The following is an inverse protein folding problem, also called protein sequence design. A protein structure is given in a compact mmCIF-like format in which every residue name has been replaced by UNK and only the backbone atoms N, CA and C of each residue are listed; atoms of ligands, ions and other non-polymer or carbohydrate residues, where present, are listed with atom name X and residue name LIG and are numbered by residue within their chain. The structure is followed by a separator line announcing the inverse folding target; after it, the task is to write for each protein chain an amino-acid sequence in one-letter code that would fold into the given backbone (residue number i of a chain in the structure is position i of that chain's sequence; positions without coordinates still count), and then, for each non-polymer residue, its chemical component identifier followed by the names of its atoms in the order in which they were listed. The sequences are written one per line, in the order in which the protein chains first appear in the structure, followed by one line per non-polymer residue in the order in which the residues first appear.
data_IF_980872512086
#
_entry.id   IF_980872512086
#
_cell.length_a   1.000
_cell.length_b   1.000
_cell.length_c   1.000
_cell.angle_alpha   90.00
_cell.angle_beta   90.00
_cell.angle_gamma   90.00
#
_symmetry.space_group_name_H-M   'P 1'
#
loop_
_entity.id
_entity.type
_entity.pdbx_description
1 polymer ?
#
# COMPACT_ATOMS: atom_id res chain seq x y z
N UNK A 1 21.02 11.66 -0.92
CA UNK A 1 20.64 10.54 0.24
C UNK A 1 19.69 9.55 0.27
N UNK A 2 20.03 8.04 0.09
CA UNK A 2 18.87 7.56 -0.45
C UNK A 2 17.88 6.53 1.03
N UNK A 3 16.79 7.30 0.75
CA UNK A 3 15.95 6.74 1.39
C UNK A 3 15.40 5.28 2.12
N UNK A 4 15.20 5.37 3.42
CA UNK A 4 15.73 4.00 4.16
C UNK A 4 14.17 3.36 4.00
N UNK A 5 13.45 2.94 3.21
CA UNK A 5 12.67 2.89 3.19
C UNK A 5 12.35 0.82 2.83
N UNK A 6 11.35 0.20 3.40
CA UNK A 6 10.83 -1.03 2.61
C UNK A 6 9.07 -1.50 3.01
N UNK A 7 9.25 -2.89 2.09
CA UNK A 7 7.61 -3.20 2.06
C UNK A 7 8.02 -4.50 2.57
N UNK A 8 6.52 -4.73 3.46
CA UNK A 8 6.48 -5.97 3.98
C UNK A 8 5.66 -6.77 3.69
N UNK A 9 5.61 -7.95 2.72
CA UNK A 9 4.37 -8.64 1.72
C UNK A 9 4.08 -9.92 2.40
N UNK A 10 2.63 -9.71 3.30
CA UNK A 10 1.90 -10.75 4.13
C UNK A 10 1.55 -11.90 3.04
N UNK A 11 1.64 -12.60 3.09
CA UNK A 11 1.87 -13.93 2.30
C UNK A 11 0.20 -14.73 2.95
N UNK A 12 0.29 -15.05 4.01
CA UNK A 12 -1.00 -15.68 4.93
C UNK A 12 -0.95 -14.82 6.20
N UNK A 13 -2.48 -14.42 5.90
CA UNK A 13 -3.23 -13.83 6.60
C UNK A 13 -3.72 -14.56 7.65
N UNK A 14 -4.49 -15.89 7.42
CA UNK A 14 -5.23 -16.51 8.66
C UNK A 14 -4.62 -17.96 8.45
N UNK A 15 -4.29 -18.51 9.53
CA UNK A 15 -3.90 -17.57 10.93
C UNK A 15 -2.71 -17.21 11.37
N UNK A 16 -2.66 -15.83 11.32
CA UNK A 16 -1.70 -14.33 11.56
C UNK A 16 -1.26 -15.03 12.32
N UNK A 17 0.47 -14.84 12.01
CA UNK A 17 1.15 -14.83 12.69
C UNK A 17 2.20 -13.99 13.48
N UNK A 18 1.70 -13.44 14.46
CA UNK A 18 2.43 -12.61 14.79
C UNK A 18 4.26 -12.47 14.64
N UNK A 19 4.48 -13.70 15.17
CA UNK A 19 5.87 -13.92 15.39
C UNK A 19 6.73 -14.08 13.95
N UNK A 20 5.74 -14.57 12.81
CA UNK A 20 6.75 -14.39 11.40
C UNK A 20 6.82 -12.45 10.99
N UNK A 21 5.58 -11.77 11.72
CA UNK A 21 5.31 -10.30 11.32
C UNK A 21 7.07 -9.51 11.75
N UNK A 22 7.03 -9.99 13.12
CA UNK A 22 8.00 -8.96 13.74
C UNK A 22 9.61 -9.52 14.09
N UNK A 23 9.86 -11.04 13.00
CA UNK A 23 10.93 -10.62 13.00
C UNK A 23 11.06 -10.39 11.43
N UNK A 24 10.07 -10.10 10.30
CA UNK A 24 10.38 -9.60 9.54
C UNK A 24 10.78 -8.69 9.51
N UNK A 25 10.42 -7.83 10.00
CA UNK A 25 10.32 -5.71 10.95
C UNK A 25 11.83 -5.67 11.64
N UNK A 26 12.32 -4.93 11.00
CA UNK A 26 13.68 -4.30 12.03
C UNK A 26 13.42 -3.77 12.28
N UNK A 27 14.13 -4.09 13.94
CA UNK A 27 14.18 -3.15 14.64
C UNK A 27 14.69 -1.89 15.04
N UNK A 28 15.17 -1.56 13.69
CA UNK A 28 15.08 0.04 13.24
C UNK A 28 13.97 1.14 12.62
N UNK A 29 13.37 0.03 12.25
CA UNK A 29 11.86 0.45 11.83
C UNK A 29 10.97 1.53 13.15
N UNK A 30 10.70 2.40 12.62
CA UNK A 30 10.24 3.77 13.78
C UNK A 30 8.63 3.97 12.86
N UNK A 31 8.60 3.91 11.99
CA UNK A 31 7.15 4.33 11.37
C UNK A 31 6.48 3.00 10.05
N UNK A 32 5.06 3.03 10.47
CA UNK A 32 4.75 2.09 9.23
C UNK A 32 3.52 1.94 8.78
N UNK A 33 3.22 1.84 7.54
CA UNK A 33 1.39 2.60 7.32
C UNK A 33 1.48 0.87 6.56
N UNK A 34 0.10 0.87 6.80
CA UNK A 34 -0.39 -0.82 6.79
C UNK A 34 -1.72 -0.35 5.78
N UNK A 35 -1.50 -1.11 4.52
CA UNK A 35 -2.10 -0.89 3.43
C UNK A 35 -3.54 -1.89 3.55
N UNK A 36 -5.07 -1.71 3.49
CA UNK A 36 -6.19 -2.58 3.42
C UNK A 36 -6.74 -1.82 2.22
N UNK A 37 -7.21 -3.27 1.70
CA UNK A 37 -8.11 -3.17 0.14
C UNK A 37 -9.31 -3.56 0.47
N UNK A 38 -10.06 -3.25 1.92
CA UNK A 38 -11.18 -3.04 1.96
C UNK A 38 -11.71 -2.15 2.54
N UNK A 39 -12.98 -1.48 2.68
CA UNK A 39 -13.92 -0.88 3.85
C UNK A 39 -14.75 -1.29 5.15
N UNK A 40 -14.62 -1.24 6.08
CA UNK A 40 -15.32 -1.63 6.69
C UNK A 40 -16.17 -0.23 7.71
N UNK A 41 -17.27 0.11 7.29
CA UNK A 41 -17.77 0.70 8.21
C UNK A 41 -17.80 0.88 9.43
N UNK A 42 -17.88 1.76 10.48
CA UNK A 42 -18.11 1.59 11.69
C UNK A 42 -17.16 0.54 12.72
N UNK A 43 -15.87 0.39 12.06
CA UNK A 43 -14.99 -0.13 12.58
C UNK A 43 -13.99 0.53 12.99
N UNK A 44 -13.42 0.39 14.08
CA UNK A 44 -12.11 1.47 14.46
C UNK A 44 -10.90 1.38 13.61
N UNK A 45 -10.73 0.35 12.62
CA UNK A 45 -9.58 0.30 11.69
C UNK A 45 -10.00 -0.49 10.65
N UNK A 46 -9.32 -0.89 9.81
CA UNK A 46 -9.23 -1.94 9.12
C UNK A 46 -8.35 -3.25 9.43
N UNK A 47 -8.82 -4.15 8.76
CA UNK A 47 -8.55 -5.18 9.88
C UNK A 47 -7.30 -5.95 9.78
N UNK A 48 -6.13 -5.80 8.69
CA UNK A 48 -4.90 -5.77 8.75
C UNK A 48 -4.22 -5.09 9.61
N UNK A 49 -4.78 -3.59 9.72
CA UNK A 49 -4.15 -2.43 10.45
C UNK A 49 -4.36 -3.00 11.43
N UNK A 50 -5.49 -3.72 12.24
CA UNK A 50 -5.63 -4.12 13.62
C UNK A 50 -4.92 -5.11 14.12
N UNK A 51 -4.68 -5.77 12.88
CA UNK A 51 -3.98 -7.37 13.13
C UNK A 51 -2.46 -6.79 13.69
N UNK A 52 -1.55 -5.68 12.92
CA UNK A 52 -0.23 -5.42 12.77
C UNK A 52 0.04 -4.31 14.00
N UNK A 53 -1.12 -3.72 14.27
CA UNK A 53 -1.22 -3.00 16.06
C UNK A 53 -1.63 -3.94 16.88
N UNK A 54 -2.31 -4.36 17.11
CA UNK A 54 -2.16 -5.82 18.30
C UNK A 54 -1.10 -6.44 18.34
N UNK A 55 0.22 -7.05 17.09
CA UNK A 55 1.05 -7.46 17.53
C UNK A 55 2.12 -6.56 17.36
N UNK A 56 2.22 -5.23 17.32
CA UNK A 56 3.54 -4.41 17.34
C UNK A 56 3.08 -4.07 19.26
N UNK A 57 2.01 -3.66 19.52
CA UNK A 57 1.66 -2.81 20.69
C UNK A 57 1.79 -4.38 21.80
N UNK A 58 1.84 -5.72 21.67
CA UNK A 58 1.84 -6.84 22.30
C UNK A 58 3.06 -7.01 22.83
N UNK A 59 4.13 -7.09 21.14
CA UNK A 59 5.44 -6.86 21.36
C UNK A 59 6.10 -6.06 22.17
N UNK A 60 5.89 -5.17 22.33
CA UNK A 60 6.33 -4.03 23.22
C UNK A 60 6.20 -4.12 24.84
N UNK A 61 4.91 -4.16 24.86
CA UNK A 61 4.51 -4.43 26.25
C UNK A 61 4.93 -5.80 27.19
N UNK A 62 5.53 -6.69 26.11
CA UNK A 62 5.73 -7.86 26.41
C UNK A 62 7.52 -7.75 26.82
N UNK A 63 8.03 -6.57 26.24
CA UNK A 63 9.53 -6.72 26.00
C UNK A 63 10.55 -7.12 24.85
N UNK A 64 9.85 -7.92 24.22
CA UNK A 64 9.87 -8.28 22.54
C UNK A 64 10.64 -7.11 21.62
N UNK A 65 9.73 -6.05 21.74
CA UNK A 65 10.09 -4.45 21.00
C UNK A 65 10.66 -3.55 22.08
N UNK A 66 11.68 -3.20 22.05
CA UNK A 66 11.83 -1.88 22.88
C UNK A 66 11.54 -0.53 22.31
N UNK A 67 11.02 -0.29 21.23
CA UNK A 67 10.57 0.60 21.06
C UNK A 67 8.55 0.34 19.85
N UNK A 68 7.33 1.05 19.97
CA UNK A 68 6.27 0.87 19.04
C UNK A 68 6.64 2.00 18.49
N UNK A 69 6.69 1.40 16.86
CA UNK A 69 6.85 2.44 15.70
C UNK A 69 5.32 3.08 15.80
N UNK A 70 5.47 3.91 15.17
CA UNK A 70 4.34 4.93 14.89
C UNK A 70 3.62 4.31 13.45
N UNK A 71 2.09 3.28 13.80
CA UNK A 71 1.42 2.85 12.50
C UNK A 71 0.33 3.77 12.24
N UNK A 72 0.22 4.26 10.99
CA UNK A 72 -1.04 4.40 10.04
C UNK A 72 -2.00 3.30 9.10
N UNK A 73 -2.80 4.16 9.27
CA UNK A 73 -3.60 3.09 8.04
C UNK A 73 -4.54 3.72 7.34
N UNK A 74 -4.29 2.60 5.95
CA UNK A 74 -4.50 3.47 4.72
C UNK A 74 -5.18 2.18 3.81
N UNK A 75 -6.84 3.19 2.69
CA UNK A 75 -7.23 1.97 2.25
C UNK A 75 -6.43 2.60 0.65
N UNK A 76 -6.76 1.38 -0.29
CA UNK A 76 -6.06 1.35 -1.73
C UNK A 76 -6.97 0.46 -2.11
N UNK A 77 -7.08 0.86 -3.77
CA UNK A 77 -7.55 -0.54 -5.04
C UNK A 77 -9.05 -0.80 -4.63
N UNK A 78 -9.72 -0.13 -3.99
CA UNK A 78 -11.13 -0.19 -3.79
C UNK A 78 -11.94 -0.20 -4.73
N UNK A 79 -13.03 -0.52 -5.61
CA UNK A 79 -13.91 -0.80 -6.95
C UNK A 79 -12.50 -1.10 -7.91
N UNK A 80 -11.36 -1.60 -8.10
CA UNK A 80 -10.64 -1.56 -9.02
C UNK A 80 -9.76 -0.21 -9.65
N UNK A 81 -9.71 0.61 -8.29
CA UNK A 81 -9.29 1.62 -8.54
C UNK A 81 -7.90 1.87 -8.88
N UNK A 82 -7.03 2.53 -9.52
CA UNK A 82 -5.38 2.22 -9.58
C UNK A 82 -4.70 2.52 -8.50
N UNK A 83 -3.50 1.74 -8.37
CA UNK A 83 -2.61 1.68 -7.44
C UNK A 83 -1.34 1.86 -8.05
N UNK A 84 -1.10 3.40 -8.57
CA UNK A 84 0.44 3.49 -9.37
C UNK A 84 1.31 3.41 -8.11
N UNK A 85 2.82 3.71 -8.87
CA UNK A 85 3.92 4.61 -8.04
C UNK A 85 3.94 5.68 -7.06
N UNK A 86 3.05 6.67 -7.89
CA UNK A 86 2.57 7.97 -7.22
C UNK A 86 1.65 8.09 -5.72
N UNK A 87 0.75 6.55 -5.71
CA UNK A 87 0.43 6.30 -4.80
C UNK A 87 1.27 6.04 -3.50
N UNK A 88 2.31 5.10 -3.86
CA UNK A 88 3.31 4.61 -2.82
C UNK A 88 3.91 5.65 -2.24
N UNK A 89 4.32 6.35 -3.29
CA UNK A 89 5.23 7.68 -3.08
C UNK A 89 4.36 8.62 -1.88
N UNK A 90 2.94 8.83 -2.23
CA UNK A 90 2.12 9.43 -1.24
C UNK A 90 2.08 8.66 0.29
N UNK A 91 2.24 7.27 0.12
CA UNK A 91 2.25 6.78 1.67
C UNK A 91 3.53 7.43 1.99
N UNK A 92 4.63 6.96 1.38
CA UNK A 92 6.17 7.04 1.89
C UNK A 92 6.06 8.71 2.60
N UNK A 93 5.45 9.78 1.69
CA UNK A 93 5.54 11.12 2.11
C UNK A 93 4.68 11.30 3.10
N UNK A 94 3.43 10.78 3.58
CA UNK A 94 2.74 10.83 4.70
C UNK A 94 3.27 9.95 5.89
N UNK A 95 4.23 8.92 5.63
CA UNK A 95 4.75 8.15 6.75
C UNK A 95 6.14 9.57 7.40
N UNK A 96 6.14 10.22 6.90
CA UNK A 96 7.15 11.16 7.11
C UNK A 96 7.25 12.51 7.23
N UNK A 97 5.72 12.67 7.18
CA UNK A 97 5.31 13.84 7.99
C UNK A 97 5.48 14.15 9.32
N UNK A 98 5.64 15.51 9.47
CA UNK A 98 5.39 15.62 10.74
C UNK A 98 4.31 15.72 11.94
N UNK A 99 2.57 15.33 11.14
CA UNK A 99 1.79 14.72 11.81
C UNK A 99 1.19 13.93 10.77
N UNK A 100 1.04 12.84 10.51
CA UNK A 100 0.55 11.84 9.62
C UNK A 100 -0.90 11.94 9.27
N UNK A 101 -1.80 11.50 8.93
CA UNK A 101 -2.95 11.01 8.88
C UNK A 101 -2.91 10.05 9.80
N UNK A 102 -3.46 9.45 10.95
CA UNK A 102 -3.90 7.87 11.33
C UNK A 102 -4.54 7.01 10.32
N UNK A 103 -5.47 7.56 9.72
CA UNK A 103 -6.42 6.86 8.66
C UNK A 103 -6.27 8.02 7.77
N UNK A 104 -5.90 7.01 6.24
CA UNK A 104 -6.13 7.80 4.90
C UNK A 104 -6.81 7.23 3.62
N UNK A 105 -7.09 7.57 2.68
CA UNK A 105 -7.12 6.73 1.61
C UNK A 105 -6.12 7.60 0.41
N UNK A 106 -5.85 6.96 -0.86
CA UNK A 106 -5.13 6.57 -1.63
C UNK A 106 -5.35 6.28 -3.12
N UNK A 107 -5.40 7.43 -4.02
CA UNK A 107 -5.64 7.11 -5.62
C UNK A 107 -7.33 7.28 -5.89
N UNK A 108 -7.02 8.08 -4.79
CA UNK A 108 -9.30 8.96 -4.69
C UNK A 108 -8.76 10.56 -4.26
N UNK A 109 -9.74 11.25 -4.90
CA UNK A 109 -9.75 12.86 -4.05
C UNK A 109 -11.07 12.65 -3.24
N UNK A 110 -10.84 12.94 -1.68
CA UNK A 110 -11.78 12.98 -1.26
C UNK A 110 -11.91 14.25 -0.39
N UNK A 111 -13.06 15.09 -0.95
CA UNK A 111 -13.21 16.58 -0.93
C UNK A 111 -13.99 16.59 0.76
N UNK A 112 -14.73 15.65 1.34
CA UNK A 112 -15.94 15.22 2.13
C UNK A 112 -15.17 14.55 3.45
N UNK A 113 -14.59 14.06 3.71
CA UNK A 113 -13.61 13.23 4.64
C UNK A 113 -12.33 13.64 5.16
N UNK A 114 -12.20 14.16 3.75
CA UNK A 114 -10.35 14.88 3.41
C UNK A 114 -9.39 13.74 4.41
N UNK A 115 -9.68 12.56 3.93
CA UNK A 115 -9.11 11.02 4.41
C UNK A 115 -8.04 11.27 2.89
N UNK A 116 -8.16 11.88 1.65
CA UNK A 116 -7.45 11.48 0.66
C UNK A 116 -5.78 11.79 1.00
N UNK A 117 -4.87 11.46 0.60
CA UNK A 117 -3.05 11.54 0.28
C UNK A 117 -3.37 12.51 -1.33
N UNK A 118 -2.55 13.77 -0.93
CA UNK A 118 -2.09 13.92 -2.36
C UNK A 118 -1.09 13.12 -3.11
N UNK A 119 -1.23 13.17 -4.29
CA UNK A 119 -0.57 12.24 -5.22
C UNK A 119 0.74 13.45 -5.33
N UNK A 120 1.80 12.74 -4.93
CA UNK A 120 3.38 13.50 -5.61
C UNK A 120 3.47 13.36 -7.70
N UNK A 121 3.99 14.25 -8.39
CA UNK A 121 5.02 13.90 -9.35
C UNK A 121 5.34 12.62 -9.26
N UNK A 122 5.29 11.54 -10.12
CA UNK A 122 6.27 10.28 -10.32
C UNK A 122 7.12 10.33 -10.63
N UNK A 123 8.43 10.57 -9.54
CA UNK A 123 9.73 10.69 -10.20
C UNK A 123 10.55 9.57 -10.05
N UNK A 124 9.99 8.93 -10.39
CA UNK A 124 10.76 6.98 -10.51
C UNK A 124 10.90 7.13 -11.59
N UNK A 125 12.33 6.69 -11.84
CA UNK A 125 12.79 6.08 -13.64
C UNK A 125 12.12 5.17 -14.08
N UNK A 126 11.02 5.56 -15.49
CA UNK A 126 10.52 5.09 -15.81
C UNK A 126 11.64 3.91 -16.57
N UNK A 127 11.47 2.89 -16.21
CA UNK A 127 12.60 1.75 -16.77
C UNK A 127 11.84 0.96 -18.22
N UNK A 128 10.59 0.91 -18.38
CA UNK A 128 10.06 0.47 -19.28
C UNK A 128 10.39 0.48 -20.85
N UNK A 129 10.73 -0.63 -21.76
CA UNK A 129 11.25 -1.24 -22.95
C UNK A 129 9.62 -0.91 -23.56
N UNK A 130 9.26 -0.38 -24.26
CA UNK A 130 8.13 -0.37 -25.21
C UNK A 130 7.09 -0.30 -24.52
N UNK A 131 5.80 0.27 -24.26
CA UNK A 131 4.12 0.65 -23.74
C UNK A 131 3.86 1.05 -24.74
N UNK A 132 2.17 0.26 -24.71
CA UNK A 132 1.27 0.43 -25.78
C UNK A 132 -0.10 0.55 -25.25
N UNK A 133 -0.77 1.50 -25.66
CA UNK A 133 -2.14 1.68 -25.17
C UNK A 133 -2.87 1.54 -26.37
N UNK A 134 -3.84 0.68 -26.19
CA UNK A 134 -4.74 -0.02 -27.60
C UNK A 134 -6.24 0.25 -26.95
N UNK A 135 -6.73 1.16 -27.87
CA UNK A 135 -8.27 1.68 -27.80
C UNK A 135 -9.06 1.14 -28.82
N UNK A 136 -10.14 0.51 -28.79
CA UNK A 136 -11.20 -0.70 -28.92
C UNK A 136 -12.39 -0.89 -28.75
N UNK A 137 -13.25 -1.01 -29.30
CA UNK A 137 -14.64 -1.16 -29.42
C UNK A 137 -15.33 -2.21 -29.08
N UNK A 138 -16.88 -2.66 -28.14
CA UNK A 138 -16.63 -3.59 -27.40
C UNK A 138 -17.23 -4.61 -29.07
N UNK A 139 -16.64 -6.16 -28.86
CA UNK A 139 -17.20 -7.01 -30.21
C UNK A 139 -16.16 -6.52 -31.40
N UNK A 140 -15.04 -5.54 -31.14
CA UNK A 140 -14.27 -4.90 -32.90
C UNK A 140 -13.13 -5.93 -33.08
N UNK A 141 -12.76 -7.32 -32.02
CA UNK A 141 -11.80 -7.78 -32.19
C UNK A 141 -10.04 -7.09 -31.53
N UNK A 142 -10.15 -5.87 -31.48
CA UNK A 142 -8.92 -5.07 -30.87
C UNK A 142 -8.13 -6.20 -29.81
N UNK A 143 -9.47 -6.56 -28.99
CA UNK A 143 -8.39 -7.39 -27.22
C UNK A 143 -8.00 -8.56 -27.96
N UNK A 144 -8.26 -9.39 -29.26
CA UNK A 144 -8.01 -10.64 -29.53
C UNK A 144 -6.79 -10.15 -30.09
N UNK A 145 -6.69 -9.24 -31.15
CA UNK A 145 -5.51 -9.30 -31.90
C UNK A 145 -4.00 -8.75 -31.30
N UNK A 146 -4.18 -7.74 -30.41
CA UNK A 146 -3.12 -7.59 -29.02
C UNK A 146 -2.23 -8.53 -28.69
N UNK A 147 -3.14 -9.69 -28.33
CA UNK A 147 -3.04 -10.85 -27.39
C UNK A 147 -1.70 -11.74 -28.45
N UNK A 148 -2.45 -11.53 -29.51
CA UNK A 148 -1.41 -12.64 -30.17
C UNK A 148 -0.04 -11.85 -30.30
N UNK A 149 -0.04 -10.43 -31.09
CA UNK A 149 1.41 -9.92 -30.97
C UNK A 149 2.03 -10.07 -29.65
N UNK A 150 1.63 -10.22 -28.27
CA UNK A 150 2.78 -10.50 -27.49
C UNK A 150 3.54 -11.79 -27.16
N UNK A 151 2.49 -12.79 -27.57
CA UNK A 151 3.07 -14.01 -27.92
C UNK A 151 4.44 -14.14 -28.73
N UNK A 152 4.07 -13.89 -29.79
CA UNK A 152 5.28 -13.54 -30.92
C UNK A 152 6.29 -12.78 -30.82
N UNK A 153 6.45 -11.97 -29.35
CA UNK A 153 7.38 -10.86 -29.04
C UNK A 153 8.60 -11.68 -27.93
N UNK A 154 8.07 -13.29 -27.25
CA UNK A 154 8.65 -13.75 -26.31
C UNK A 154 9.84 -15.25 -26.80
#
# INVERSE_FOLDING_TARGET
MAKKVGVLKVRLYRPFSAKHLLQALPGSVRSVAVLDRTKEPGAQAEPLYLDVMTALAEAFNNGERETLPRVIGGRYGLSSKEFGPDCVLAVFAELNAAKPKARFTVGIYDDVTNLSLPLPENTLPNSAKLEALFYGLGSDGSGFRDQKQYQDYR
#
